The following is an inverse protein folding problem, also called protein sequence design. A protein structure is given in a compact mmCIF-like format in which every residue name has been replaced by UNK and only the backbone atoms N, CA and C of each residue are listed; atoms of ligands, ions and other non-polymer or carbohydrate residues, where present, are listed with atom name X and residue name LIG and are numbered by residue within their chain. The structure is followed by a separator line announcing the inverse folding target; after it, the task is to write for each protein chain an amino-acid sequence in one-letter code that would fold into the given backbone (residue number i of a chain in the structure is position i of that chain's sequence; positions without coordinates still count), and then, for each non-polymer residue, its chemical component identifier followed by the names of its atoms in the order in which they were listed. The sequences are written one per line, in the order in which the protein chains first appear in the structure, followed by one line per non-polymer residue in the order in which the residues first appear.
data_IF_028753484400
#
_entry.id   IF_028753484400
#
_cell.length_a   1.000
_cell.length_b   1.000
_cell.length_c   1.000
_cell.angle_alpha   90.00
_cell.angle_beta   90.00
_cell.angle_gamma   90.00
#
_symmetry.space_group_name_H-M   'P 1'
#
loop_
_entity.id
_entity.type
_entity.pdbx_description
1 polymer ?
#
# COMPACT_ATOMS: atom_id res chain seq x y z
N UNK A 1 -21.70 11.85 0.57
CA UNK A 1 -20.58 12.61 1.88
C UNK A 1 -20.18 10.93 2.08
N UNK A 2 -18.81 10.62 2.35
CA UNK A 2 -17.97 9.60 3.03
C UNK A 2 -18.06 10.23 4.73
N UNK A 3 -18.17 8.96 5.29
CA UNK A 3 -18.12 9.88 7.01
C UNK A 3 -16.50 9.92 7.51
N UNK A 4 -16.66 11.56 8.80
CA UNK A 4 -15.41 11.11 9.00
C UNK A 4 -14.04 9.96 9.33
N UNK A 5 -14.62 9.34 9.57
CA UNK A 5 -14.44 7.67 9.61
C UNK A 5 -13.43 7.24 8.41
N UNK A 6 -14.74 7.03 7.90
CA UNK A 6 -14.11 6.44 5.98
C UNK A 6 -13.36 7.03 5.70
N UNK A 7 -12.77 8.77 5.90
CA UNK A 7 -12.22 9.33 4.81
C UNK A 7 -10.70 9.17 5.87
N UNK A 8 -10.48 8.89 7.31
CA UNK A 8 -10.08 8.93 7.84
C UNK A 8 -8.89 7.33 7.52
N UNK A 9 -9.64 6.71 7.72
CA UNK A 9 -9.39 5.35 7.36
C UNK A 9 -8.49 4.92 5.80
N UNK A 10 -9.31 5.97 4.88
CA UNK A 10 -8.58 5.97 3.42
C UNK A 10 -7.32 6.63 3.91
N UNK A 11 -7.43 7.58 4.04
CA UNK A 11 -5.92 8.19 4.11
C UNK A 11 -4.80 7.34 5.01
N UNK A 12 -5.25 6.48 5.40
CA UNK A 12 -4.48 6.03 6.50
C UNK A 12 -3.93 4.85 5.60
N UNK A 13 -4.78 4.08 4.84
CA UNK A 13 -4.99 2.93 3.82
C UNK A 13 -3.40 3.38 3.05
N UNK A 14 -3.77 4.72 2.02
CA UNK A 14 -2.77 5.55 1.30
C UNK A 14 -1.47 5.64 1.70
N UNK A 15 -1.69 6.17 2.93
CA UNK A 15 -0.60 6.80 3.53
C UNK A 15 0.59 5.21 3.60
N UNK A 16 -0.41 4.12 3.84
CA UNK A 16 0.53 2.59 4.71
C UNK A 16 1.13 1.91 2.95
N UNK A 17 0.35 2.45 1.52
CA UNK A 17 0.41 2.11 0.13
C UNK A 17 1.75 2.74 0.27
N UNK A 18 2.12 4.36 0.32
CA UNK A 18 3.27 4.86 0.13
C UNK A 18 4.11 4.59 0.70
N UNK A 19 4.38 4.28 1.75
CA UNK A 19 5.54 3.72 2.61
C UNK A 19 6.18 2.61 2.29
N UNK A 20 4.92 1.39 1.88
CA UNK A 20 5.18 0.16 1.40
C UNK A 20 5.91 -0.10 0.11
N UNK A 21 5.56 1.00 -0.97
CA UNK A 21 6.12 1.35 -2.26
C UNK A 21 8.09 2.15 -1.85
N UNK A 22 7.74 3.39 -1.12
CA UNK A 22 9.08 4.08 -0.86
C UNK A 22 10.08 2.48 -0.44
N UNK A 23 9.55 1.99 0.75
CA UNK A 23 10.32 0.78 1.18
C UNK A 23 10.89 -0.67 -0.06
N UNK A 24 10.01 -0.85 -1.00
CA UNK A 24 10.18 -1.40 -2.19
C UNK A 24 11.62 -0.79 -3.19
N UNK A 25 10.71 0.69 -3.06
CA UNK A 25 12.49 1.16 -3.96
C UNK A 25 13.94 1.32 -3.42
N UNK A 26 13.50 1.55 -1.65
CA UNK A 26 14.57 1.34 -1.45
C UNK A 26 15.51 0.41 -1.47
N UNK A 27 14.19 -0.78 -0.95
CA UNK A 27 14.99 -2.33 -1.30
C UNK A 27 15.24 -3.04 -2.43
N UNK A 28 14.96 -2.53 -3.60
CA UNK A 28 15.72 -2.70 -4.76
C UNK A 28 16.56 -1.80 -5.25
N UNK A 29 16.83 -1.03 -4.77
CA UNK A 29 17.97 0.18 -4.66
C UNK A 29 19.59 -0.44 -4.01
N UNK A 30 19.24 -0.71 -2.33
CA UNK A 30 20.08 -1.06 -1.91
C UNK A 30 20.72 -2.25 -2.52
N UNK A 31 22.15 -1.92 -2.92
CA UNK A 31 23.38 -2.76 -3.10
C UNK A 31 24.19 -3.34 -2.20
N UNK A 32 23.74 -3.09 -0.94
CA UNK A 32 24.64 -3.51 0.26
C UNK A 32 23.30 -4.59 1.24
N UNK A 33 22.21 -4.30 0.91
CA UNK A 33 21.38 -5.57 1.45
C UNK A 33 22.13 -6.89 1.12
N UNK A 34 22.27 -8.10 2.06
CA UNK A 34 22.41 -9.30 1.75
C UNK A 34 21.24 -9.95 0.85
N UNK A 35 21.84 -10.63 0.14
CA UNK A 35 20.42 -11.19 -0.59
C UNK A 35 19.55 -11.89 -0.25
N UNK A 36 19.72 -12.43 0.45
CA UNK A 36 19.04 -13.76 1.45
C UNK A 36 17.54 -12.34 2.07
N UNK A 37 18.68 -11.51 2.76
CA UNK A 37 17.54 -10.30 3.58
C UNK A 37 16.68 -9.66 2.34
N UNK A 38 17.42 -9.21 1.51
CA UNK A 38 16.56 -8.35 0.27
C UNK A 38 15.99 -8.93 0.13
N UNK A 39 15.71 -10.52 -0.37
CA UNK A 39 14.47 -11.23 -0.56
C UNK A 39 13.09 -11.45 0.07
N UNK A 40 13.60 -11.63 0.96
CA UNK A 40 12.97 -11.72 2.20
C UNK A 40 12.17 -10.47 2.75
N UNK A 41 12.48 -9.64 2.97
CA UNK A 41 11.89 -8.08 2.94
C UNK A 41 10.99 -7.60 1.50
N UNK A 42 11.40 -8.14 0.34
CA UNK A 42 10.72 -7.65 -0.81
C UNK A 42 9.32 -8.97 -0.99
N UNK A 43 9.96 -10.01 -0.42
CA UNK A 43 8.83 -10.83 -0.48
C UNK A 43 7.19 -10.15 0.77
N UNK A 44 8.02 -9.90 2.02
CA UNK A 44 6.89 -9.21 3.39
C UNK A 44 6.35 -7.77 2.60
N UNK A 45 6.58 -7.03 1.74
CA UNK A 45 6.72 -6.03 1.17
C UNK A 45 5.46 -6.23 0.48
N UNK A 46 5.83 -7.14 -0.46
CA UNK A 46 4.76 -7.59 -1.92
C UNK A 46 3.78 -8.32 -1.23
N UNK A 47 3.52 -8.60 -0.03
CA UNK A 47 2.37 -9.22 0.94
C UNK A 47 1.53 -8.33 1.25
N UNK A 48 2.04 -7.25 1.63
CA UNK A 48 1.76 -5.84 2.52
C UNK A 48 0.85 -5.56 1.37
N UNK A 49 1.23 -5.37 0.05
CA UNK A 49 1.14 -4.17 -0.79
C UNK A 49 -0.19 -5.26 -1.50
N UNK A 50 0.02 -6.33 -1.66
CA UNK A 50 -1.16 -7.49 -1.96
C UNK A 50 -2.22 -7.72 -0.82
N UNK A 51 -2.23 -7.40 0.31
CA UNK A 51 -3.19 -7.21 1.28
C UNK A 51 -3.75 -5.63 1.31
N UNK A 52 -3.31 -4.53 0.79
CA UNK A 52 -3.77 -3.37 0.74
C UNK A 52 -4.41 -3.01 -0.22
N UNK A 53 -4.42 -4.09 -1.67
CA UNK A 53 -4.85 -3.45 -2.79
C UNK A 53 -6.20 -3.74 -2.79
N UNK A 54 -6.92 -4.72 -2.36
CA UNK A 54 -8.06 -5.07 -2.19
C UNK A 54 -8.92 -4.06 -1.30
N UNK A 55 -8.55 -3.60 -0.30
CA UNK A 55 -9.11 -2.36 0.61
C UNK A 55 -8.48 -1.20 0.01
N UNK A 56 -7.79 -0.64 -1.08
CA UNK A 56 -7.87 0.45 -1.20
C UNK A 56 -9.02 0.39 -3.17
N UNK A 57 -9.36 -0.72 -3.12
CA UNK A 57 -9.93 -1.04 -4.52
C UNK A 57 -11.34 -0.38 -3.86
N UNK A 58 -11.99 -0.90 -2.87
CA UNK A 58 -13.18 -0.90 -2.49
C UNK A 58 -13.80 0.70 -2.50
N UNK A 59 -12.56 1.51 -2.24
CA UNK A 59 -12.85 3.12 -1.60
C UNK A 59 -12.66 3.29 -3.69
N UNK A 60 -12.10 2.97 -4.47
CA UNK A 60 -12.09 3.32 -5.76
C UNK A 60 -13.01 3.10 -6.91
N UNK A 61 -13.68 2.13 -6.59
CA UNK A 61 -14.84 1.37 -6.79
C UNK A 61 -16.02 2.30 -6.34
N UNK A 62 -16.21 3.55 -5.16
CA UNK A 62 -17.37 3.67 -5.32
C UNK A 62 -18.42 4.86 -6.35
N UNK A 63 -19.34 4.06 -7.09
CA UNK A 63 -19.65 4.55 -8.57
C UNK A 63 -20.12 5.87 -7.96
N UNK A 64 -19.68 7.28 -8.79
CA UNK A 64 -20.48 8.28 -8.21
C UNK A 64 -21.66 8.43 -8.93
N UNK A 65 -22.55 8.42 -7.53
CA UNK A 65 -24.01 8.26 -7.56
C UNK A 65 -23.91 9.59 -8.86
N UNK A 66 -24.45 9.43 -9.80
CA UNK A 66 -24.68 10.31 -11.45
C UNK A 66 -25.88 11.24 -10.38
N UNK A 67 -25.99 12.68 -10.09
CA UNK A 67 -26.84 13.11 -9.68
C UNK A 67 -27.57 13.70 -11.00
#
# INVERSE_FOLDING_TARGET
MSTPDEDTYRKTLEGIETLTNNLLEAAEADQNLDPATRQQLLERLHTIRAELQPLLLTFRWQPKEDQ
#
